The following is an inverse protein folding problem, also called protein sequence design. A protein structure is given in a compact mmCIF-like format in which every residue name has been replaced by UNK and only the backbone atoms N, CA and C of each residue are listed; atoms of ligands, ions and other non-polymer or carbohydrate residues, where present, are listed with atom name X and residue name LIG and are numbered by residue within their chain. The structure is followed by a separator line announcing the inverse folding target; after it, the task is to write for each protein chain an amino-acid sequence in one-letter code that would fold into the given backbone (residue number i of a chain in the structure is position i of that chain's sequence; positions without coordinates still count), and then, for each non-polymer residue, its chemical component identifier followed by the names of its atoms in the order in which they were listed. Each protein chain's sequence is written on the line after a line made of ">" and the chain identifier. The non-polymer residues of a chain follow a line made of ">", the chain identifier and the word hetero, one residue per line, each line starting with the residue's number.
data_IF_823583097660
#
_entry.id   IF_823583097660
#
_cell.length_a   1.000
_cell.length_b   1.000
_cell.length_c   1.000
_cell.angle_alpha   90.00
_cell.angle_beta   90.00
_cell.angle_gamma   90.00
#
_symmetry.space_group_name_H-M   'P 1'
#
loop_
_entity.id
_entity.type
_entity.pdbx_description
1 polymer ?
#
# COMPACT_ATOMS: atom_id res chain seq x y z
N UNK A 1 -13.66 -2.44 26.48
CA UNK A 1 -12.72 -1.71 25.19
C UNK A 1 -13.21 -1.24 24.08
N UNK A 2 -14.25 -0.95 23.65
CA UNK A 2 -15.22 -0.67 22.59
C UNK A 2 -14.66 0.92 22.03
N UNK A 3 -15.10 1.99 23.65
CA UNK A 3 -14.87 3.04 23.30
C UNK A 3 -13.20 4.10 23.01
N UNK A 4 -12.11 3.53 23.33
CA UNK A 4 -11.09 3.95 22.72
C UNK A 4 -10.51 3.95 21.26
N UNK A 5 -11.21 3.26 20.30
CA UNK A 5 -10.85 2.68 18.98
C UNK A 5 -11.65 3.56 18.50
N UNK A 6 -13.08 3.94 19.04
CA UNK A 6 -13.86 5.13 18.19
C UNK A 6 -13.42 6.60 18.51
N UNK A 7 -12.68 6.59 19.34
CA UNK A 7 -11.89 7.90 19.60
C UNK A 7 -10.55 8.61 19.16
N UNK A 8 -9.42 7.51 18.79
CA UNK A 8 -8.63 7.00 18.40
C UNK A 8 -8.39 6.99 17.05
N UNK A 9 -9.50 6.36 16.25
CA UNK A 9 -9.38 5.88 15.14
C UNK A 9 -9.05 6.76 13.63
N UNK A 10 -9.26 8.57 14.03
CA UNK A 10 -8.67 9.13 12.99
C UNK A 10 -7.23 9.29 13.09
N UNK A 11 -7.17 9.33 14.39
CA UNK A 11 -5.33 9.31 14.64
C UNK A 11 -4.40 8.09 14.49
N UNK A 12 -4.82 7.07 14.37
CA UNK A 12 -4.76 5.84 14.37
C UNK A 12 -4.77 6.03 12.60
N UNK A 13 -5.30 6.28 11.98
CA UNK A 13 -5.62 6.05 10.35
C UNK A 13 -4.98 6.74 9.58
N UNK A 14 -4.67 8.13 10.56
CA UNK A 14 -3.45 9.10 10.01
C UNK A 14 -2.27 9.16 10.35
N UNK A 15 -1.92 8.03 11.38
CA UNK A 15 -0.53 7.90 11.42
C UNK A 15 -0.43 6.17 10.78
N UNK A 16 -1.14 5.45 10.67
CA UNK A 16 -0.79 4.43 9.47
C UNK A 16 -1.22 4.64 7.82
N UNK A 17 -1.54 6.06 7.54
CA UNK A 17 -1.22 7.45 6.11
C UNK A 17 0.13 7.64 6.14
N UNK A 18 0.30 8.23 7.16
CA UNK A 18 1.92 8.51 7.23
C UNK A 18 2.97 7.55 6.86
N UNK A 19 2.65 6.48 7.77
CA UNK A 19 3.55 5.38 7.73
C UNK A 19 3.66 4.63 6.03
N UNK A 20 2.42 4.90 5.80
CA UNK A 20 2.27 4.07 4.60
C UNK A 20 2.85 4.64 3.23
N UNK A 21 2.40 6.18 3.26
CA UNK A 21 3.23 7.54 2.33
C UNK A 21 4.59 7.01 2.61
N UNK A 22 5.12 7.30 3.14
CA UNK A 22 6.52 7.36 4.02
C UNK A 22 7.32 6.27 3.53
N UNK A 23 6.56 4.89 3.60
CA UNK A 23 7.10 3.50 2.97
C UNK A 23 7.18 3.75 1.42
N UNK A 24 5.81 4.14 0.47
CA UNK A 24 5.47 4.28 -0.73
C UNK A 24 7.25 4.99 -1.21
N UNK A 25 7.07 6.54 -0.79
CA UNK A 25 8.17 7.35 -1.20
C UNK A 25 9.87 6.73 -1.22
N UNK A 26 9.77 5.57 -0.19
CA UNK A 26 11.01 5.20 0.40
C UNK A 26 11.37 4.32 -0.74
N UNK A 27 10.42 3.07 -0.91
CA UNK A 27 10.36 2.60 -1.66
C UNK A 27 10.94 2.67 -3.32
N UNK A 28 9.63 3.99 -3.89
CA UNK A 28 9.99 4.73 -4.89
C UNK A 28 11.68 4.63 -5.39
N UNK A 29 12.45 5.65 -4.38
CA UNK A 29 13.86 5.98 -4.42
C UNK A 29 14.85 4.72 -4.21
N UNK A 30 14.49 3.50 -3.23
CA UNK A 30 15.59 2.56 -3.19
C UNK A 30 15.19 1.58 -4.32
N UNK A 31 13.91 1.03 -4.71
CA UNK A 31 14.49 -0.26 -5.70
C UNK A 31 14.55 0.17 -7.71
N UNK A 32 15.05 1.49 -7.31
CA UNK A 32 15.27 1.49 -9.11
C UNK A 32 16.99 0.86 -9.85
N UNK A 33 17.77 0.73 -8.42
CA UNK A 33 18.84 0.11 -8.35
C UNK A 33 19.20 -1.51 -8.72
N UNK A 34 18.24 -2.33 -8.71
CA UNK A 34 18.49 -3.43 -8.47
C UNK A 34 18.35 -4.69 -9.61
N UNK A 35 17.25 -4.50 -10.64
CA UNK A 35 16.68 -5.39 -11.54
C UNK A 35 17.47 -5.50 -12.48
N UNK A 36 18.88 -6.12 -12.68
CA UNK A 36 19.53 -5.88 -13.77
C UNK A 36 18.90 -7.51 -14.81
N UNK A 37 18.03 -8.14 -14.43
CA UNK A 37 17.48 -9.59 -14.88
C UNK A 37 16.60 -10.09 -15.37
N UNK A 38 15.18 -8.92 -15.52
CA UNK A 38 13.90 -9.31 -15.59
C UNK A 38 13.47 -8.66 -16.83
N UNK A 39 12.33 -8.86 -17.39
CA UNK A 39 11.39 -8.44 -18.57
C UNK A 39 10.95 -6.97 -17.77
N UNK A 40 10.47 -6.19 -18.83
CA UNK A 40 11.12 -4.89 -18.95
C UNK A 40 9.57 -4.51 -18.27
N UNK A 41 8.54 -5.04 -18.22
CA UNK A 41 6.87 -5.13 -17.73
C UNK A 41 7.07 -5.85 -16.71
N UNK A 42 7.97 -6.96 -16.06
CA UNK A 42 7.69 -7.97 -15.00
C UNK A 42 8.74 -6.24 -13.69
N UNK A 43 10.05 -6.09 -14.56
CA UNK A 43 11.10 -4.64 -13.70
C UNK A 43 9.87 -4.02 -13.11
N UNK A 44 8.99 -3.45 -13.85
CA UNK A 44 7.98 -2.30 -13.74
C UNK A 44 6.99 -3.00 -12.38
N UNK A 45 6.33 -3.68 -12.23
CA UNK A 45 5.63 -4.14 -11.27
C UNK A 45 6.21 -4.49 -10.40
N UNK A 46 7.47 -5.08 -10.09
CA UNK A 46 8.39 -5.78 -9.29
C UNK A 46 8.93 -3.92 -8.74
N UNK A 47 9.30 -3.13 -9.47
CA UNK A 47 9.57 -1.62 -8.86
C UNK A 47 8.09 -0.91 -8.43
N UNK A 48 7.52 -1.04 -8.91
CA UNK A 48 6.33 0.08 -8.84
C UNK A 48 5.44 -0.62 -7.57
N UNK A 49 5.10 -2.19 -8.10
CA UNK A 49 4.36 -2.87 -7.53
C UNK A 49 4.22 -2.78 -5.90
N UNK A 50 5.26 -2.52 -5.40
CA UNK A 50 5.35 -2.59 -3.47
C UNK A 50 4.79 -1.34 -3.01
N UNK A 51 5.41 0.17 -4.19
CA UNK A 51 5.21 1.20 -3.55
C UNK A 51 3.10 1.58 -3.64
N UNK A 52 2.98 1.26 -5.15
CA UNK A 52 1.48 1.52 -5.29
C UNK A 52 0.55 0.73 -4.15
N UNK A 53 1.19 -0.46 -3.44
CA UNK A 53 0.41 -1.28 -2.24
C UNK A 53 0.14 -0.11 -1.46
N UNK A 54 1.54 0.40 -1.14
CA UNK A 54 1.59 1.28 -0.06
C UNK A 54 0.69 2.63 -0.30
N UNK A 55 0.71 3.12 -1.50
CA UNK A 55 0.16 4.72 -1.72
C UNK A 55 -1.42 4.33 -1.77
N UNK A 56 -1.90 2.65 -2.29
CA UNK A 56 -3.36 2.49 -1.97
C UNK A 56 -3.63 2.03 -0.19
N UNK A 57 -3.02 1.66 0.49
CA UNK A 57 -3.13 1.41 2.19
C UNK A 57 -3.14 3.22 2.54
N UNK A 58 -2.06 3.95 2.03
CA UNK A 58 -2.34 5.26 2.69
C UNK A 58 -3.76 5.93 2.01
N UNK A 59 -4.16 6.20 0.85
CA UNK A 59 -5.25 6.52 0.87
C UNK A 59 -6.48 5.60 1.65
N UNK A 60 -6.85 4.26 1.64
CA UNK A 60 -7.39 3.67 2.73
C UNK A 60 -7.46 4.29 3.97
N UNK A 61 -6.40 4.35 4.51
CA UNK A 61 -5.81 5.31 5.92
C UNK A 61 -5.95 6.39 5.94
N UNK A 62 -6.17 6.98 4.96
CA UNK A 62 -6.92 8.73 4.79
C UNK A 62 -8.45 8.59 4.82
N UNK A 63 -9.27 7.91 4.09
CA UNK A 63 -10.31 7.70 3.99
C UNK A 63 -11.54 7.06 4.98
N UNK A 64 -10.31 6.32 6.09
CA UNK A 64 -10.78 5.23 7.12
C UNK A 64 -11.10 6.56 8.36
N UNK A 65 -9.89 7.41 8.33
CA UNK A 65 -9.62 8.82 9.12
C UNK A 65 -10.57 9.74 9.09
N UNK A 66 -11.15 10.17 7.76
CA UNK A 66 -12.33 10.83 7.31
C UNK A 66 -13.32 10.65 7.62
N UNK A 67 -13.47 9.54 7.58
CA UNK A 67 -14.93 9.51 6.95
C UNK A 67 -15.32 8.41 7.78
N UNK A 68 -14.36 7.30 8.67
CA UNK A 68 -14.57 6.41 9.17
C UNK A 68 -14.92 4.99 8.17
N UNK A 69 -15.25 4.46 8.91
CA UNK A 69 -15.47 2.40 7.97
C UNK A 69 -16.49 2.90 6.87
N UNK A 70 -15.98 3.11 6.11
CA UNK A 70 -16.62 3.28 4.69
C UNK A 70 -16.52 2.16 3.29
N UNK A 71 -17.57 2.28 2.72
CA UNK A 71 -17.45 1.41 1.34
C UNK A 71 -15.70 1.98 0.74
N UNK A 72 -15.71 3.17 0.86
CA UNK A 72 -14.53 3.28 -0.08
C UNK A 72 -13.36 3.10 0.24
N UNK A 73 -13.17 2.97 1.94
CA UNK A 73 -11.68 2.80 2.69
C UNK A 73 -11.76 1.24 2.18
N UNK A 74 -12.74 0.04 2.23
CA UNK A 74 -12.31 -1.50 2.02
C UNK A 74 -12.30 -1.44 0.19
N UNK A 75 -12.99 -0.67 -0.32
CA UNK A 75 -12.60 -0.71 -1.55
C UNK A 75 -10.93 -0.83 -1.74
N UNK A 76 -10.18 0.53 -1.54
CA UNK A 76 -8.81 0.59 -1.58
C UNK A 76 -7.94 -0.17 -1.02
N UNK A 77 -8.69 -0.40 0.21
CA UNK A 77 -8.11 -2.05 0.88
C UNK A 77 -7.92 -3.39 -0.07
N UNK A 78 -9.16 -3.41 -0.72
CA UNK A 78 -9.30 -5.13 -1.83
C UNK A 78 -8.38 -4.15 -2.64
N UNK A 79 -8.03 -2.91 -3.72
CA UNK A 79 -7.68 -2.66 -4.26
C UNK A 79 -5.88 -3.04 -4.50
N UNK A 80 -5.76 -2.43 -3.23
CA UNK A 80 -3.82 -2.79 -2.27
C UNK A 80 -3.91 -4.54 -2.26
N UNK A 81 -4.86 -4.75 -1.76
CA UNK A 81 -4.25 -6.54 -1.96
C UNK A 81 -4.74 -7.18 -3.16
N UNK A 82 -4.90 -6.95 -3.66
CA UNK A 82 -5.02 -7.27 -5.28
C UNK A 82 -4.18 -6.82 -5.88
N UNK A 83 -3.05 -5.36 -5.93
CA UNK A 83 -2.03 -5.25 -6.34
C UNK A 83 -0.75 -6.16 -5.81
N UNK A 84 -0.94 -6.06 -4.34
CA UNK A 84 0.31 -7.00 -3.64
C UNK A 84 0.15 -8.32 -4.02
N UNK A 85 -1.04 -9.43 -4.27
CA UNK A 85 -1.29 -10.61 -4.98
C UNK A 85 -1.13 -10.66 -5.96
N UNK A 86 -0.96 -9.50 -6.99
CA UNK A 86 -0.16 -10.08 -8.34
C UNK A 86 1.29 -9.25 -7.97
N UNK A 87 1.73 -8.51 -7.35
CA UNK A 87 3.11 -8.07 -7.25
C UNK A 87 3.73 -9.71 -6.78
N UNK A 88 3.12 -10.29 -5.61
CA UNK A 88 3.54 -11.89 -5.10
C UNK A 88 3.52 -13.01 -6.22
N UNK A 89 2.34 -13.00 -6.81
CA UNK A 89 2.51 -13.53 -7.89
C UNK A 89 3.37 -13.54 -9.04
N UNK A 90 4.30 -12.13 -9.34
CA UNK A 90 4.95 -11.86 -9.95
C UNK A 90 6.57 -11.73 -10.08
N UNK A 91 6.37 -12.15 -8.07
CA UNK A 91 7.67 -12.35 -7.71
C UNK A 91 7.56 -13.79 -7.61
N UNK A 92 6.86 -14.36 -7.37
CA UNK A 92 6.96 -16.29 -7.09
C UNK A 92 7.20 -17.14 -8.36
N UNK A 93 7.08 -16.13 -9.42
CA UNK A 93 7.16 -16.81 -11.12
C UNK A 93 7.99 -16.08 -12.01
N UNK A 94 9.42 -15.35 -11.00
CA UNK A 94 10.38 -14.90 -11.31
C UNK A 94 11.78 -15.83 -10.75
N UNK A 95 11.02 -15.88 -9.55
CA UNK A 95 12.32 -17.17 -8.53
C UNK A 95 12.26 -18.36 -8.79
#
# INVERSE_FOLDING_TARGET
>A
MKNYLTRYHVAIGLVATVISLGVAIMYLFVVPIEVSGASEVQKIVLMYGHSLCWFLLSGAGLIWALRGTNRWSTVLLCLGLMVYAVFLITLVSLG
#
